data_IF_999297697335
#
_entry.id   IF_999297697335
#
_cell.length_a   1.000
_cell.length_b   1.000
_cell.length_c   1.000
_cell.angle_alpha   90.00
_cell.angle_beta   90.00
_cell.angle_gamma   90.00
#
_symmetry.space_group_name_H-M   'P 1'
#
loop_
_entity.id
_entity.type
_entity.pdbx_description
1 polymer ?
#
# COMPACT_ATOMS: atom_id res chain seq x y z
N UNK A 1 24.61 -5.47 -16.56
CA UNK A 1 23.44 -4.48 -16.18
C UNK A 1 22.27 -5.35 -16.58
N UNK A 2 21.37 -6.08 -15.84
CA UNK A 2 20.23 -6.36 -16.47
C UNK A 2 19.10 -5.65 -15.75
N UNK A 3 18.85 -4.73 -16.05
CA UNK A 3 17.41 -4.26 -15.53
C UNK A 3 17.36 -2.52 -16.27
N UNK A 4 15.82 -2.23 -16.22
CA UNK A 4 15.62 -0.49 -17.02
C UNK A 4 15.91 0.48 -15.72
N UNK A 5 16.81 1.04 -16.45
CA UNK A 5 16.40 2.29 -15.43
C UNK A 5 15.68 3.01 -15.71
N UNK A 6 14.70 3.13 -15.25
CA UNK A 6 13.14 3.81 -15.55
C UNK A 6 13.26 5.62 -15.32
N UNK A 7 14.25 5.91 -15.30
CA UNK A 7 14.64 7.36 -14.92
C UNK A 7 15.38 7.92 -16.67
N UNK A 8 16.38 6.71 -16.97
CA UNK A 8 16.55 6.80 -18.38
C UNK A 8 15.91 6.44 -19.90
N UNK A 9 15.33 5.44 -19.37
CA UNK A 9 15.04 4.22 -20.66
C UNK A 9 13.58 4.19 -20.30
N UNK A 10 12.07 4.98 -19.82
CA UNK A 10 11.20 4.97 -19.33
C UNK A 10 10.68 6.86 -20.16
N UNK A 11 9.55 6.88 -20.14
CA UNK A 11 9.29 7.98 -19.90
C UNK A 11 7.77 8.21 -18.78
N UNK A 12 8.23 8.91 -17.76
CA UNK A 12 7.39 8.56 -16.54
C UNK A 12 5.90 9.53 -16.71
N UNK A 13 4.63 9.19 -16.03
CA UNK A 13 3.42 9.92 -15.96
C UNK A 13 3.04 9.29 -15.14
N UNK A 14 1.84 9.68 -14.08
CA UNK A 14 1.24 10.03 -13.27
C UNK A 14 -0.41 9.92 -13.92
N UNK A 15 -0.99 8.93 -12.82
CA UNK A 15 -2.37 8.21 -13.39
C UNK A 15 -3.05 10.00 -12.82
N UNK A 16 -4.34 10.68 -13.35
CA UNK A 16 -5.07 11.38 -12.94
C UNK A 16 -5.39 11.43 -11.45
N UNK A 17 -5.73 11.97 -10.72
CA UNK A 17 -5.67 11.92 -8.79
C UNK A 17 -5.15 10.96 -8.55
N UNK A 18 -3.70 10.34 -8.92
CA UNK A 18 -3.17 9.46 -8.50
C UNK A 18 -3.80 7.75 -7.95
N UNK A 19 -4.53 7.70 -8.42
CA UNK A 19 -5.97 6.65 -8.11
C UNK A 19 -5.16 5.09 -8.85
N UNK A 20 -5.30 4.15 -8.44
CA UNK A 20 -4.53 3.12 -8.73
C UNK A 20 -5.63 2.20 -9.97
N UNK A 21 -7.42 2.44 -10.19
CA UNK A 21 -8.15 1.98 -11.30
C UNK A 21 -7.72 3.18 -12.28
N UNK A 22 -7.21 4.45 -12.33
CA UNK A 22 -6.44 5.30 -13.19
C UNK A 22 -5.59 4.97 -14.12
N UNK A 23 -4.40 4.40 -13.76
CA UNK A 23 -3.17 3.48 -13.75
C UNK A 23 -3.94 2.58 -14.61
N UNK A 24 -4.41 1.77 -14.24
CA UNK A 24 -5.49 0.06 -15.06
C UNK A 24 -5.93 1.05 -16.34
N UNK A 25 -6.92 1.87 -15.95
CA UNK A 25 -7.65 2.53 -17.49
C UNK A 25 -6.38 3.48 -18.24
N UNK A 26 -5.16 3.68 -17.78
CA UNK A 26 -4.34 4.15 -19.04
C UNK A 26 -3.75 3.07 -19.76
N UNK A 27 -3.47 1.87 -19.24
CA UNK A 27 -2.43 0.86 -19.75
C UNK A 27 -3.55 0.39 -20.66
N UNK A 28 -4.66 -0.01 -19.97
CA UNK A 28 -5.82 -0.45 -20.93
C UNK A 28 -6.41 0.05 -22.30
N UNK A 29 -6.29 1.46 -21.98
CA UNK A 29 -6.25 2.55 -23.74
C UNK A 29 -5.26 2.79 -24.26
N UNK A 30 -4.08 1.83 -24.02
CA UNK A 30 -2.73 2.45 -24.78
C UNK A 30 -1.73 3.47 -24.42
N UNK A 31 -3.15 4.52 -23.74
CA UNK A 31 -1.88 6.05 -23.37
C UNK A 31 -0.40 5.92 -22.79
N UNK A 32 -0.64 4.32 -21.69
CA UNK A 32 1.27 4.15 -21.67
C UNK A 32 1.08 2.38 -21.43
N UNK A 33 2.53 2.14 -21.69
CA UNK A 33 2.63 0.42 -21.83
C UNK A 33 3.00 -0.30 -20.59
N UNK A 34 2.98 0.33 -19.49
CA UNK A 34 2.64 -0.10 -18.14
C UNK A 34 2.72 0.63 -16.97
N UNK A 35 2.05 0.05 -15.92
CA UNK A 35 2.05 0.90 -14.48
C UNK A 35 1.85 -0.09 -13.43
N UNK A 36 2.21 1.01 -12.34
CA UNK A 36 2.27 0.25 -10.93
C UNK A 36 1.37 0.48 -10.15
N UNK A 37 0.65 -0.69 -9.49
CA UNK A 37 -0.38 -0.64 -8.37
C UNK A 37 -0.46 -0.89 -7.32
N UNK A 38 -1.12 -1.23 -6.58
CA UNK A 38 -0.98 -1.64 -5.09
C UNK A 38 -2.17 -3.22 -5.87
N UNK A 39 -1.40 -4.78 -5.29
CA UNK A 39 -2.04 -6.09 -5.55
C UNK A 39 -3.65 -5.97 -5.56
N UNK A 40 -3.93 -5.39 -4.34
CA UNK A 40 -5.59 -5.43 -3.98
C UNK A 40 -6.49 -4.34 -4.75
N UNK A 41 -5.79 -3.45 -5.54
CA UNK A 41 -6.23 -2.90 -6.75
C UNK A 41 -6.50 -3.15 -7.86
N UNK A 42 -5.93 -4.41 -7.98
CA UNK A 42 -5.80 -4.85 -9.85
C UNK A 42 -7.80 -5.33 -10.18
N UNK A 43 -8.06 -5.49 -9.49
CA UNK A 43 -9.76 -5.88 -9.86
C UNK A 43 -10.60 -4.87 -9.95
N UNK A 44 -10.38 -3.63 -9.48
CA UNK A 44 -11.25 -2.60 -9.15
C UNK A 44 -11.80 -1.94 -10.22
N UNK A 45 -11.16 -2.39 -11.79
CA UNK A 45 -11.81 -2.09 -13.04
C UNK A 45 -12.00 -2.77 -13.78
N UNK A 46 -12.87 -4.70 -13.12
CA UNK A 46 -13.17 -5.60 -14.10
C UNK A 46 -14.35 -5.79 -13.93
N UNK A 47 -15.47 -3.91 -13.83
CA UNK A 47 -16.48 -4.27 -13.99
C UNK A 47 -16.53 -3.49 -15.12
N UNK A 48 -15.75 -2.74 -15.49
CA UNK A 48 -15.41 -1.76 -16.70
C UNK A 48 -14.53 -2.25 -17.68
N UNK A 49 -13.48 -3.06 -17.61
CA UNK A 49 -12.08 -3.75 -18.34
C UNK A 49 -12.53 -5.14 -18.77
N UNK A 50 -12.50 -5.72 -19.31
CA UNK A 50 -12.23 -7.01 -19.26
C UNK A 50 -10.71 -7.64 -18.96
N UNK A 51 -10.93 -8.58 -17.88
CA UNK A 51 -9.50 -8.94 -16.96
C UNK A 51 -8.18 -9.74 -18.01
N UNK A 52 -8.98 -10.14 -19.06
CA UNK A 52 -8.10 -11.01 -20.27
C UNK A 52 -7.08 -9.93 -21.09
N UNK A 53 -7.48 -8.45 -21.14
CA UNK A 53 -6.77 -7.31 -21.74
C UNK A 53 -5.46 -6.12 -20.42
N UNK A 54 -5.23 -6.99 -19.29
CA UNK A 54 -4.44 -6.40 -18.52
C UNK A 54 -3.56 -7.69 -17.84
N UNK A 55 -2.32 -7.98 -17.57
CA UNK A 55 -1.63 -8.71 -17.43
C UNK A 55 -0.60 -8.64 -16.19
N UNK A 56 -0.16 -9.20 -15.15
CA UNK A 56 0.45 -9.21 -14.23
C UNK A 56 2.08 -9.56 -14.71
N UNK A 57 2.81 -8.39 -15.33
CA UNK A 57 4.46 -8.46 -15.41
C UNK A 57 5.47 -8.84 -14.57
N UNK A 58 5.09 -8.57 -13.33
CA UNK A 58 5.85 -9.15 -11.79
C UNK A 58 5.30 -8.21 -11.07
N UNK A 59 5.60 -9.05 -9.81
CA UNK A 59 5.22 -8.88 -8.35
C UNK A 59 6.49 -7.85 -7.37
N UNK A 60 6.25 -6.54 -6.74
CA UNK A 60 6.85 -6.37 -5.70
C UNK A 60 7.45 -7.64 -4.65
N UNK A 61 8.72 -6.78 -3.87
CA UNK A 61 9.06 -7.25 -2.83
C UNK A 61 7.59 -7.30 -1.88
N UNK A 62 7.17 -7.80 -0.65
CA UNK A 62 6.23 -7.77 0.40
C UNK A 62 6.77 -6.13 1.08
N UNK A 63 5.69 -5.74 1.18
CA UNK A 63 6.30 -4.51 2.04
C UNK A 63 4.48 -4.46 3.35
N UNK A 64 5.15 -3.21 4.46
CA UNK A 64 4.37 -3.75 5.68
C UNK A 64 3.00 -2.73 5.18
N UNK A 65 1.64 -3.36 5.42
CA UNK A 65 0.62 -2.43 5.55
C UNK A 65 0.81 -0.80 6.49
N UNK A 66 -0.40 -0.65 6.16
CA UNK A 66 -0.58 0.42 6.78
C UNK A 66 -0.80 0.73 7.76
N UNK A 67 -0.24 1.56 8.95
CA UNK A 67 0.03 1.85 10.54
C UNK A 67 -1.33 2.27 10.50
N UNK A 68 -1.91 2.00 11.78
CA UNK A 68 -2.41 3.01 12.40
C UNK A 68 -1.61 3.66 13.71
N UNK A 69 -1.35 4.69 13.61
CA UNK A 69 -0.51 5.07 14.73
C UNK A 69 -0.89 6.62 15.72
N UNK A 70 -0.23 6.87 16.81
CA UNK A 70 -1.02 7.56 17.70
C UNK A 70 0.34 8.88 17.60
N UNK A 71 -0.48 9.81 18.22
CA UNK A 71 0.43 10.81 18.97
C UNK A 71 1.53 10.76 19.86
N UNK A 72 2.83 10.81 19.96
CA UNK A 72 3.94 10.59 21.09
C UNK A 72 3.61 11.15 22.17
N UNK A 73 2.91 12.39 22.25
CA UNK A 73 2.79 13.35 22.97
C UNK A 73 1.35 12.91 24.09
N UNK A 74 0.48 11.52 23.49
CA UNK A 74 -0.64 11.58 24.03
C UNK A 74 -0.33 10.78 25.35
N UNK A 75 -1.22 11.03 26.19
CA UNK A 75 -1.08 9.92 27.77
C UNK A 75 -0.68 8.43 27.73
N UNK A 76 -0.09 7.44 28.10
CA UNK A 76 0.33 6.38 28.01
C UNK A 76 -1.47 5.50 28.24
N UNK A 77 -2.20 6.40 29.47
CA UNK A 77 -3.04 5.83 29.52
C UNK A 77 -4.05 5.79 28.22
N UNK A 78 -4.21 6.61 27.44
CA UNK A 78 -5.32 6.70 26.39
C UNK A 78 -4.37 5.95 24.98
N UNK A 79 -3.18 5.78 24.69
CA UNK A 79 -2.40 5.29 23.88
C UNK A 79 -2.85 3.87 24.04
N UNK A 80 -2.44 3.54 25.70
CA UNK A 80 -3.04 1.79 26.01
C UNK A 80 -4.30 1.60 25.50
N UNK A 81 -5.43 2.23 26.02
CA UNK A 81 -6.86 2.01 25.70
C UNK A 81 -6.85 2.13 24.22
N UNK A 82 -6.33 2.81 23.42
CA UNK A 82 -7.09 3.09 22.09
C UNK A 82 -6.08 1.23 21.47
N UNK A 83 -5.01 1.09 21.71
CA UNK A 83 -4.17 -0.45 21.64
C UNK A 83 -5.33 -1.37 21.91
N UNK A 84 -5.84 -1.55 22.97
CA UNK A 84 -6.88 -2.66 23.39
C UNK A 84 -8.10 -2.23 22.18
N UNK A 85 -8.56 -1.19 22.40
CA UNK A 85 -9.64 -1.35 21.85
C UNK A 85 -9.65 -2.02 20.16
N UNK A 86 -8.99 -1.26 19.61
CA UNK A 86 -8.36 -1.43 18.19
C UNK A 86 -7.91 -3.05 18.18
N UNK A 87 -6.95 -3.79 18.67
CA UNK A 87 -7.00 -4.93 18.83
C UNK A 87 -7.99 -6.02 19.74
N UNK A 88 -8.87 -5.50 19.89
CA UNK A 88 -9.75 -6.17 20.72
C UNK A 88 -10.96 -6.52 19.70
N UNK A 89 -11.11 -5.90 18.58
CA UNK A 89 -12.13 -5.99 17.70
C UNK A 89 -12.46 -7.41 17.41
N UNK A 90 -13.67 -7.97 17.39
CA UNK A 90 -14.13 -9.11 17.34
C UNK A 90 -14.38 -9.72 15.55
N UNK A 91 -13.75 -10.79 15.29
CA UNK A 91 -14.54 -11.57 14.43
C UNK A 91 -15.54 -11.06 13.53
N UNK A 92 -15.56 -10.53 12.74
CA UNK A 92 -16.46 -9.92 11.71
C UNK A 92 -17.78 -8.10 11.83
N UNK A 93 -16.92 -7.69 12.95
CA UNK A 93 -17.24 -6.11 13.58
C UNK A 93 -17.54 -5.15 12.37
N UNK A 94 -18.37 -5.24 12.34
CA UNK A 94 -18.64 -3.89 11.28
C UNK A 94 -17.22 -3.08 11.09
N UNK A 95 -16.89 -2.59 11.85
CA UNK A 95 -15.04 -2.06 11.59
C UNK A 95 -14.33 -2.61 10.44
N UNK A 96 -14.28 -4.17 11.02
CA UNK A 96 -13.15 -4.74 10.45
C UNK A 96 -13.86 -5.02 8.94
N UNK A 97 -15.15 -5.16 8.73
CA UNK A 97 -15.89 -5.62 7.44
C UNK A 97 -16.04 -4.70 6.35
N UNK A 98 -15.86 -3.45 6.79
CA UNK A 98 -15.94 -1.68 6.18
C UNK A 98 -14.54 -1.50 5.33
N UNK A 99 -13.20 -2.02 6.66
CA UNK A 99 -12.04 -1.92 6.48
C UNK A 99 -11.49 -3.27 5.56
N UNK A 100 -12.02 -4.07 5.14
CA UNK A 100 -11.81 -5.53 4.72
C UNK A 100 -10.97 -6.10 5.31
N UNK A 101 -10.73 -6.12 6.46
CA UNK A 101 -9.42 -6.95 7.03
C UNK A 101 -9.74 -7.77 7.96
N UNK A 102 -9.09 -8.67 8.36
CA UNK A 102 -9.61 -9.78 9.62
C UNK A 102 -8.92 -9.16 10.90
N UNK A 103 -8.68 -8.49 11.45
CA UNK A 103 -8.36 -7.74 12.88
C UNK A 103 -6.92 -6.73 12.32
N UNK A 104 -7.06 -6.49 13.70
CA UNK A 104 -5.21 -5.56 13.77
C UNK A 104 -4.29 -6.52 14.20
N UNK A 105 -3.06 -6.25 14.18
CA UNK A 105 -1.67 -6.59 15.01
C UNK A 105 -1.42 -5.72 15.66
N UNK A 106 -0.28 -5.70 16.83
CA UNK A 106 0.63 -4.79 17.14
C UNK A 106 2.03 -4.74 15.99
N UNK A 107 2.51 -3.46 15.40
CA UNK A 107 3.39 -3.17 14.56
C UNK A 107 4.70 -2.24 15.35
N UNK A 108 5.60 -2.81 15.21
CA UNK A 108 6.69 -1.91 15.59
C UNK A 108 7.15 -0.87 14.55
N UNK A 109 8.12 0.01 15.19
CA UNK A 109 8.74 0.75 13.85
C UNK A 109 9.79 0.44 12.82
N UNK A 110 10.48 -0.71 13.98
CA UNK A 110 11.21 -1.51 12.45
C UNK A 110 10.39 -2.07 11.51
N UNK A 111 9.48 -2.52 11.71
CA UNK A 111 8.88 -3.15 10.57
C UNK A 111 8.88 -2.42 9.63
N UNK A 112 8.95 -0.63 9.47
CA UNK A 112 8.47 -0.13 8.32
C UNK A 112 10.07 0.22 7.97
N UNK A 113 11.26 -0.46 8.18
CA UNK A 113 12.62 -0.26 8.33
C UNK A 113 12.80 -0.66 6.14
N UNK A 114 12.18 -1.47 5.38
CA UNK A 114 12.32 -2.04 4.07
C UNK A 114 11.66 -0.95 3.29
N UNK A 115 10.41 0.06 3.98
CA UNK A 115 10.51 1.30 3.13
C UNK A 115 11.11 2.42 3.06
N UNK A 116 11.80 2.37 3.94
CA UNK A 116 12.86 3.73 4.49
C UNK A 116 13.99 3.11 3.80
N UNK A 117 14.41 1.82 3.43
CA UNK A 117 15.56 1.51 2.61
C UNK A 117 15.50 1.80 1.18
N UNK A 118 14.16 1.39 1.05
CA UNK A 118 13.39 1.51 -0.71
C UNK A 118 13.46 2.92 -1.07
N UNK A 119 13.40 3.99 0.05
CA UNK A 119 13.47 5.44 -0.61
C UNK A 119 14.82 6.17 -0.02
N UNK A 120 15.86 4.90 0.61
CA UNK A 120 17.38 5.64 0.69
C UNK A 120 17.24 6.83 1.64
N UNK A 121 16.26 6.71 3.13
CA UNK A 121 16.50 7.35 3.68
C UNK A 121 16.91 6.72 5.24
N UNK A 122 17.62 7.52 6.03
CA UNK A 122 18.26 7.46 7.40
C UNK A 122 17.29 6.13 8.04
N UNK A 123 17.88 5.34 8.47
CA UNK A 123 16.59 4.41 9.80
C UNK A 123 17.14 5.14 11.15
N UNK A 124 15.95 5.59 11.58
CA UNK A 124 16.30 6.10 12.84
C UNK A 124 17.02 5.18 14.04
N UNK A 125 17.24 5.96 14.81
CA UNK A 125 18.02 5.62 16.35
C UNK A 125 17.17 5.59 17.09
N UNK A 126 16.45 4.16 17.40
CA UNK A 126 15.61 3.94 17.95
C UNK A 126 15.88 3.96 19.78
N UNK A 127 15.30 4.09 20.72
CA UNK A 127 15.25 4.66 22.46
C UNK A 127 14.90 3.50 22.83
#
# INVERSE_FOLDING_TARGET
>A
REGIDVEKECKLSEAVDSKHENVIFSVFTGEVDAGFILEASLHIADQYIPASKIRVLAYSAWLPNWSLSVKRSLPEKDKKAILEAVTGLKKNDPVLKALKIKGFRIATDEEYDPVRDAMGIEIPKRK
#
